data_IF_951355459479
#
_entry.id   IF_951355459479
#
_cell.length_a   1.000
_cell.length_b   1.000
_cell.length_c   1.000
_cell.angle_alpha   90.00
_cell.angle_beta   90.00
_cell.angle_gamma   90.00
#
_symmetry.space_group_name_H-M   'P 1'
#
loop_
_entity.id
_entity.type
_entity.pdbx_description
1 polymer ?
#
# COMPACT_ATOMS: atom_id res chain seq x y z
N UNK A 1 -10.34 12.97 13.80
CA UNK A 1 -10.59 11.70 13.65
C UNK A 1 -12.03 11.75 13.10
N UNK A 2 -13.27 12.06 13.64
CA UNK A 2 -14.76 12.03 13.00
C UNK A 2 -14.84 12.25 11.42
N UNK A 3 -13.88 13.53 11.38
CA UNK A 3 -14.40 13.41 9.40
C UNK A 3 -13.49 12.26 8.68
N UNK A 4 -12.74 11.68 9.68
CA UNK A 4 -12.12 10.71 8.23
C UNK A 4 -13.32 9.30 8.55
N UNK A 5 -13.50 9.18 9.60
CA UNK A 5 -14.40 8.32 9.69
C UNK A 5 -15.80 8.69 8.89
N UNK A 6 -16.14 10.01 8.66
CA UNK A 6 -17.69 10.35 7.92
C UNK A 6 -16.77 10.18 6.83
N UNK A 7 -15.88 10.22 6.60
CA UNK A 7 -15.40 10.37 4.83
C UNK A 7 -15.34 9.07 4.25
N UNK A 8 -15.02 8.28 5.03
CA UNK A 8 -15.03 6.44 4.75
C UNK A 8 -16.13 6.08 4.58
N UNK A 9 -17.46 7.03 5.66
CA UNK A 9 -18.64 6.33 5.64
C UNK A 9 -19.42 6.60 4.56
N UNK A 10 -19.59 7.84 4.13
CA UNK A 10 -19.77 8.28 2.64
C UNK A 10 -19.91 7.73 1.35
N UNK A 11 -20.92 7.55 1.24
CA UNK A 11 -21.17 6.28 0.30
C UNK A 11 -20.95 7.08 -1.27
N UNK A 12 -20.91 8.39 -1.44
CA UNK A 12 -20.44 9.07 -2.57
C UNK A 12 -18.83 9.02 -3.06
N UNK A 13 -17.90 8.44 -1.31
CA UNK A 13 -16.69 8.54 -1.61
C UNK A 13 -16.16 7.13 -1.41
N UNK A 14 -17.26 6.17 -1.56
CA UNK A 14 -16.85 4.84 -1.44
C UNK A 14 -16.21 4.30 -2.90
N UNK A 15 -15.20 4.19 -2.91
CA UNK A 15 -14.38 3.70 -4.04
C UNK A 15 -14.72 2.36 -3.86
N UNK A 16 -15.61 2.10 -5.21
CA UNK A 16 -16.01 0.64 -5.28
C UNK A 16 -15.54 -0.23 -5.32
N UNK A 17 -15.69 -0.93 -4.04
CA UNK A 17 -15.20 -2.24 -3.55
C UNK A 17 -13.66 -2.71 -4.27
N UNK A 18 -12.78 -2.20 -3.92
CA UNK A 18 -11.89 -2.40 -5.30
C UNK A 18 -10.13 -3.09 -4.26
N UNK A 19 -9.79 -4.14 -4.64
CA UNK A 19 -9.02 -4.73 -4.58
C UNK A 19 -7.18 -3.92 -5.00
N UNK A 20 -7.72 -3.18 -5.62
CA UNK A 20 -6.51 -2.35 -6.17
C UNK A 20 -6.42 -1.38 -6.06
N UNK A 21 -7.51 -0.63 -4.92
CA UNK A 21 -6.84 0.78 -4.23
C UNK A 21 -6.72 0.55 -2.57
N UNK A 22 -5.94 1.63 -1.71
CA UNK A 22 -5.68 1.29 -0.63
C UNK A 22 -5.68 2.53 -0.14
N UNK A 23 -6.31 2.92 1.67
CA UNK A 23 -6.39 4.33 2.15
C UNK A 23 -5.60 4.01 2.78
N UNK A 24 -4.64 5.34 3.76
CA UNK A 24 -4.15 5.86 4.51
C UNK A 24 -4.16 7.19 4.95
N UNK A 25 -4.09 6.57 6.47
CA UNK A 25 -4.49 7.78 7.21
C UNK A 25 -3.40 8.06 8.05
N UNK A 26 -3.02 9.08 8.90
CA UNK A 26 -3.30 10.89 8.22
C UNK A 26 -2.34 11.27 7.48
N UNK A 27 -2.63 12.42 7.29
CA UNK A 27 -1.46 13.06 6.32
C UNK A 27 -0.37 13.22 7.43
N UNK A 28 0.88 14.05 6.60
CA UNK A 28 1.81 14.10 6.51
C UNK A 28 2.38 15.69 6.68
N UNK A 29 2.82 15.97 7.53
CA UNK A 29 4.21 17.37 8.10
C UNK A 29 5.28 17.13 7.22
N UNK A 30 5.67 17.63 6.32
CA UNK A 30 7.31 17.90 6.02
C UNK A 30 7.67 19.26 5.47
N UNK A 31 8.80 19.21 5.57
CA UNK A 31 9.42 20.61 5.34
C UNK A 31 9.08 21.25 3.56
N UNK A 32 8.22 22.48 3.59
CA UNK A 32 8.72 23.06 2.27
C UNK A 32 10.01 23.22 1.42
N UNK A 33 10.04 22.49 0.82
CA UNK A 33 11.91 22.75 0.20
C UNK A 33 11.24 23.52 -1.13
N UNK A 34 10.08 24.36 -1.64
CA UNK A 34 9.88 25.63 -2.47
C UNK A 34 10.08 27.08 -1.72
N UNK A 35 9.94 26.70 -0.12
CA UNK A 35 9.33 28.05 0.69
C UNK A 35 10.72 28.81 0.11
N UNK A 36 11.09 29.80 0.94
CA UNK A 36 12.54 30.85 1.06
C UNK A 36 12.80 30.90 2.57
N UNK A 37 11.85 30.66 3.25
CA UNK A 37 11.79 29.83 4.59
C UNK A 37 12.38 28.38 4.86
N UNK A 38 13.30 28.38 5.72
CA UNK A 38 14.28 26.69 5.47
C UNK A 38 13.13 26.14 6.70
N UNK A 39 12.54 27.07 7.36
CA UNK A 39 11.66 26.11 8.43
C UNK A 39 10.02 25.85 8.08
N UNK A 40 10.02 26.25 6.91
CA UNK A 40 8.20 26.27 6.31
C UNK A 40 7.76 24.91 6.35
N UNK A 41 6.78 24.32 6.69
CA UNK A 41 5.81 23.69 7.17
C UNK A 41 5.27 23.36 5.90
N UNK A 42 4.64 22.08 5.22
CA UNK A 42 4.21 21.49 4.46
C UNK A 42 3.24 20.30 4.76
N UNK A 43 1.87 20.39 4.74
CA UNK A 43 1.09 19.11 4.87
C UNK A 43 0.78 18.40 3.20
N UNK A 44 0.94 16.93 3.08
CA UNK A 44 1.39 16.29 1.82
C UNK A 44 0.34 15.27 2.59
N UNK A 45 -0.57 14.08 0.85
CA UNK A 45 -0.89 13.36 1.43
C UNK A 45 -0.28 12.30 1.41
N UNK A 46 -0.14 10.89 2.19
CA UNK A 46 0.66 10.42 2.14
C UNK A 46 0.92 9.27 1.22
N UNK A 47 0.30 9.58 0.33
CA UNK A 47 0.35 8.41 -1.20
C UNK A 47 2.35 8.41 -1.35
N UNK A 48 2.60 9.53 -1.49
CA UNK A 48 4.21 9.40 -2.05
C UNK A 48 4.89 8.47 -0.98
N UNK A 49 4.75 8.24 0.21
CA UNK A 49 6.04 8.49 1.68
C UNK A 49 5.20 7.04 1.11
N UNK A 50 3.81 6.77 1.00
CA UNK A 50 3.75 5.16 1.25
C UNK A 50 4.52 4.66 -0.45
N UNK A 51 4.21 5.04 -1.15
CA UNK A 51 5.29 4.62 -2.44
C UNK A 51 6.67 4.31 -1.86
N UNK A 52 7.37 5.13 -1.21
CA UNK A 52 8.82 4.86 -1.17
C UNK A 52 8.79 3.67 0.17
N UNK A 53 8.24 3.59 1.02
CA UNK A 53 7.75 2.68 1.79
C UNK A 53 8.02 1.41 1.28
N UNK A 54 6.58 1.17 0.44
CA UNK A 54 6.46 -0.07 -0.51
C UNK A 54 7.94 -0.43 -1.36
N UNK A 55 8.17 0.45 -2.42
CA UNK A 55 9.55 0.22 -3.24
C UNK A 55 10.72 -0.48 -2.04
N UNK A 56 10.73 0.20 -0.72
CA UNK A 56 12.24 0.01 -0.12
C UNK A 56 11.83 -1.63 0.61
N UNK A 57 10.89 -2.09 0.99
CA UNK A 57 10.19 -3.26 0.92
C UNK A 57 10.26 -4.16 0.10
N UNK A 58 9.84 -4.20 -0.79
CA UNK A 58 10.23 -4.56 -1.88
C UNK A 58 11.28 -5.22 -2.41
N UNK A 59 12.42 -4.26 -2.39
CA UNK A 59 13.73 -4.50 -2.77
C UNK A 59 14.82 -5.19 -1.52
N UNK A 60 14.13 -5.41 -0.43
CA UNK A 60 15.20 -5.96 0.54
C UNK A 60 13.78 -7.28 1.15
N UNK A 61 12.53 -7.32 0.98
CA UNK A 61 11.98 -8.40 1.93
C UNK A 61 11.01 -8.89 0.20
N UNK A 62 10.84 -8.32 -0.72
CA UNK A 62 9.73 -8.67 -2.11
C UNK A 62 8.47 -8.52 -1.63
N UNK A 63 7.31 -8.38 -2.57
CA UNK A 63 6.35 -8.27 -2.87
C UNK A 63 5.16 -9.04 -1.70
N UNK A 64 5.66 -10.19 -1.19
CA UNK A 64 4.95 -11.16 -0.49
C UNK A 64 4.85 -10.20 1.16
N UNK A 65 5.82 -9.46 1.02
CA UNK A 65 6.13 -8.66 2.85
C UNK A 65 4.92 -7.80 2.81
N UNK A 66 4.18 -7.47 3.44
CA UNK A 66 3.10 -6.51 3.71
C UNK A 66 3.91 -5.14 4.16
N UNK A 67 3.77 -4.05 3.64
CA UNK A 67 4.53 -2.96 3.90
C UNK A 67 4.27 -2.34 4.80
N UNK A 68 4.27 -2.79 6.04
CA UNK A 68 3.62 -2.31 7.28
C UNK A 68 3.88 -2.81 8.39
N UNK A 69 4.14 -2.23 9.63
CA UNK A 69 4.66 -2.91 10.90
C UNK A 69 6.47 -2.12 11.12
N UNK A 70 7.26 -2.15 12.21
CA UNK A 70 8.61 -1.93 12.53
C UNK A 70 9.40 -1.29 11.80
N UNK A 71 9.40 -2.16 10.22
CA UNK A 71 10.26 -2.14 8.89
C UNK A 71 9.48 -1.13 8.02
N UNK A 72 8.26 -0.76 8.02
CA UNK A 72 7.60 0.49 7.47
C UNK A 72 7.70 1.60 7.98
N UNK A 73 8.68 1.83 8.34
CA UNK A 73 8.90 3.45 9.17
C UNK A 73 8.93 4.53 7.80
N UNK A 74 8.41 5.28 8.03
CA UNK A 74 8.40 6.97 6.70
C UNK A 74 9.47 7.88 7.47
N UNK A 75 10.17 8.33 5.96
CA UNK A 75 11.15 9.22 6.52
C UNK A 75 10.79 10.35 5.90
N UNK A 76 11.70 11.66 6.03
CA UNK A 76 11.85 12.69 5.93
C UNK A 76 10.20 13.50 6.23
N UNK A 77 9.73 12.97 6.73
CA UNK A 77 8.65 13.57 7.69
C UNK A 77 8.67 14.83 9.39
N UNK A 78 8.17 15.43 9.24
CA UNK A 78 8.02 16.65 10.75
C UNK A 78 7.47 15.93 11.56
N UNK A 79 6.39 14.65 11.39
CA UNK A 79 5.23 14.60 12.51
C UNK A 79 4.03 14.20 11.04
N UNK A 80 3.02 13.73 12.11
CA UNK A 80 1.52 13.91 11.50
C UNK A 80 0.92 14.65 11.63
N UNK A 81 -0.49 15.04 11.28
CA UNK A 81 -1.79 15.75 11.13
C UNK A 81 -2.58 15.61 12.55
N UNK A 82 -2.32 14.62 12.60
CA UNK A 82 -3.16 13.54 13.71
C UNK A 82 -2.60 12.57 14.04
N UNK A 83 -2.70 12.16 15.51
CA UNK A 83 -2.08 11.42 16.22
C UNK A 83 -3.52 10.03 16.46
N UNK A 84 -3.01 9.15 15.68
CA UNK A 84 -3.88 8.19 15.73
C UNK A 84 -3.80 7.06 16.98
N UNK A 85 -4.98 6.94 17.94
CA UNK A 85 -4.49 5.74 19.49
C UNK A 85 -5.02 4.54 18.54
N UNK A 86 -4.94 3.92 19.47
CA UNK A 86 -4.84 2.09 19.34
C UNK A 86 -6.22 1.88 19.04
N UNK A 87 -7.30 2.31 19.69
CA UNK A 87 -9.09 2.25 19.47
C UNK A 87 -9.34 3.42 18.26
N UNK A 88 -8.95 4.08 17.71
CA UNK A 88 -9.03 4.74 16.56
C UNK A 88 -8.06 3.77 15.39
N UNK A 89 -7.49 3.28 15.87
CA UNK A 89 -6.65 2.96 14.78
C UNK A 89 -7.35 0.93 14.08
N UNK A 90 -8.09 0.33 15.71
CA UNK A 90 -9.02 -0.06 15.24
C UNK A 90 -10.24 -0.07 14.77
N UNK A 91 -11.14 0.87 14.83
CA UNK A 91 -11.88 1.81 14.28
C UNK A 91 -11.78 1.85 12.31
N UNK A 92 -10.75 2.65 12.11
CA UNK A 92 -9.99 2.63 10.41
C UNK A 92 -9.97 1.23 9.82
N UNK A 93 -9.40 0.83 11.04
CA UNK A 93 -9.08 -0.94 10.09
C UNK A 93 -10.47 -1.55 10.04
N UNK A 94 -11.40 -1.38 10.45
CA UNK A 94 -12.75 -2.18 10.31
C UNK A 94 -13.25 -1.55 9.05
N UNK A 95 -12.96 0.02 8.96
CA UNK A 95 -13.51 0.78 7.46
C UNK A 95 -12.60 0.04 6.50
N UNK A 96 -11.22 -0.07 6.54
CA UNK A 96 -10.47 -0.88 5.52
C UNK A 96 -9.69 0.60 5.04
N UNK A 97 -9.35 1.41 6.69
CA UNK A 97 -8.21 2.33 6.15
C UNK A 97 -7.04 1.94 7.36
N UNK A 98 -5.94 2.43 6.54
CA UNK A 98 -4.67 2.18 6.35
C UNK A 98 -3.73 3.01 7.84
N UNK A 99 -3.84 3.18 8.69
CA UNK A 99 -3.59 3.92 10.12
C UNK A 99 -1.93 4.05 9.74
N UNK A 100 -1.36 5.39 10.10
CA UNK A 100 0.25 5.78 10.10
C UNK A 100 0.23 5.91 11.68
N UNK A 101 0.98 5.85 12.26
CA UNK A 101 1.29 5.84 13.45
C UNK A 101 2.69 6.52 13.77
N UNK A 102 2.73 7.16 14.91
CA UNK A 102 4.16 7.36 15.74
C UNK A 102 3.63 6.32 17.03
N UNK A 103 4.80 5.69 17.43
CA UNK A 103 5.12 4.77 18.64
C UNK A 103 6.48 5.60 19.21
N UNK A 104 6.28 5.78 20.30
CA UNK A 104 7.07 6.09 21.55
C UNK A 104 8.20 5.41 21.68
N UNK A 105 9.34 5.99 21.17
CA UNK A 105 10.13 5.31 21.38
C UNK A 105 10.83 4.68 19.61
N UNK A 106 10.01 4.30 19.39
CA UNK A 106 9.93 3.91 17.70
C UNK A 106 9.96 5.70 16.92
N UNK A 107 9.69 4.97 15.07
CA UNK A 107 9.75 5.82 13.84
C UNK A 107 7.92 5.88 13.98
N UNK A 108 7.93 6.89 13.24
CA UNK A 108 6.10 6.91 12.41
C UNK A 108 6.41 5.90 11.25
N UNK A 109 5.32 4.83 11.56
CA UNK A 109 5.34 3.75 10.32
C UNK A 109 4.26 3.51 10.18
N UNK A 110 4.17 2.60 9.08
CA UNK A 110 2.64 2.18 8.29
C UNK A 110 2.07 1.41 9.57
N UNK A 111 0.88 1.26 9.84
CA UNK A 111 0.42 0.61 10.71
C UNK A 111 -1.17 -0.10 9.75
N UNK A 112 -0.68 -0.62 8.63
CA UNK A 112 -2.13 -1.26 7.84
C UNK A 112 -1.53 -1.82 6.26
N UNK A 113 -2.17 -2.64 6.23
CA UNK A 113 -2.06 -3.19 4.59
C UNK A 113 -2.95 -3.31 4.05
N UNK A 114 -4.59 -3.19 4.28
CA UNK A 114 -5.58 -3.19 3.43
C UNK A 114 -5.86 -3.06 2.33
N UNK A 115 -6.31 -3.62 1.24
CA UNK A 115 -7.54 -2.87 0.65
C UNK A 115 -8.70 -2.38 0.75
N UNK A 116 -9.47 -1.69 -0.66
CA UNK A 116 -10.88 -1.27 -0.01
C UNK A 116 -11.68 -1.99 -0.06
N UNK A 117 -10.95 -3.17 -0.61
CA UNK A 117 -12.37 -4.42 -0.73
C UNK A 117 -12.57 -5.00 -0.05
N UNK A 118 -14.34 -5.17 0.08
CA UNK A 118 -15.43 -5.91 1.05
C UNK A 118 -14.54 -7.35 1.09
N UNK A 119 -14.07 -7.65 -0.02
CA UNK A 119 -14.27 -9.20 -0.31
C UNK A 119 -12.76 -9.79 0.80
N UNK A 120 -12.97 -10.89 1.63
CA UNK A 120 -11.96 -11.61 2.24
C UNK A 120 -10.85 -11.91 1.76
N UNK A 121 -10.75 -12.81 0.45
CA UNK A 121 -9.83 -13.05 0.02
C UNK A 121 -8.71 -11.79 -0.84
N UNK A 122 -9.48 -10.73 -1.10
CA UNK A 122 -8.88 -9.63 -1.58
C UNK A 122 -8.12 -8.53 -0.70
N UNK A 123 -8.81 -8.68 0.51
CA UNK A 123 -8.54 -7.71 1.49
C UNK A 123 -7.44 -7.06 1.59
N UNK A 124 -6.20 -8.03 1.87
CA UNK A 124 -5.00 -7.79 2.15
C UNK A 124 -4.41 -7.48 0.92
N UNK A 125 -3.85 -6.14 0.64
CA UNK A 125 -2.66 -5.88 -0.19
C UNK A 125 -1.37 -6.94 -0.09
N UNK A 126 -0.89 -7.25 0.32
CA UNK A 126 0.20 -8.52 0.02
C UNK A 126 -0.47 -9.27 -0.74
N UNK A 127 -1.41 -9.81 -0.90
CA UNK A 127 -1.92 -10.75 -1.69
C UNK A 127 -2.29 -10.61 -2.93
N UNK A 128 -2.86 -9.30 -2.83
CA UNK A 128 -3.20 -8.61 -4.44
C UNK A 128 -1.85 -8.42 -5.33
N UNK A 129 -0.64 -8.03 -4.06
CA UNK A 129 0.60 -7.28 -4.78
C UNK A 129 1.21 -8.94 -5.50
N UNK A 130 0.99 -9.66 -4.22
CA UNK A 130 2.13 -11.22 -5.19
C UNK A 130 0.88 -11.91 -6.29
N UNK A 131 0.02 -11.86 -6.40
CA UNK A 131 -1.20 -12.10 -7.66
C UNK A 131 -0.89 -11.07 -8.85
N UNK A 132 -0.86 -9.96 -8.51
CA UNK A 132 0.10 -9.14 -9.38
C UNK A 132 1.46 -9.42 -10.26
N UNK A 133 2.20 -10.01 -9.42
CA UNK A 133 3.82 -9.93 -9.73
C UNK A 133 3.67 -11.34 -10.26
N UNK A 134 2.51 -12.10 -9.67
CA UNK A 134 2.98 -13.74 -10.27
C UNK A 134 2.09 -13.23 -11.53
N UNK A 135 1.14 -13.13 -11.69
CA UNK A 135 0.58 -12.74 -13.31
C UNK A 135 1.39 -11.60 -13.95
N UNK A 136 2.59 -11.08 -14.22
CA UNK A 136 2.95 -10.60 -14.76
C UNK A 136 4.43 -10.94 -15.31
N UNK A 137 4.45 -11.85 -14.16
CA UNK A 137 6.20 -12.62 -14.45
C UNK A 137 5.84 -13.96 -15.48
N UNK A 138 4.70 -14.32 -15.52
CA UNK A 138 3.86 -15.67 -16.27
C UNK A 138 3.87 -14.85 -17.44
N UNK A 139 2.91 -13.50 -17.72
CA UNK A 139 2.69 -12.87 -18.68
C UNK A 139 4.21 -12.97 -19.34
N UNK A 140 5.07 -12.01 -19.11
CA UNK A 140 6.67 -11.88 -19.79
C UNK A 140 6.93 -13.25 -19.80
N UNK A 141 7.29 -13.86 -19.07
CA UNK A 141 7.72 -15.33 -19.63
C UNK A 141 6.86 -16.14 -20.94
N UNK A 142 5.49 -16.04 -20.91
CA UNK A 142 5.36 -17.11 -21.90
C UNK A 142 5.17 -16.23 -23.22
N UNK A 143 6.01 -14.69 -23.24
CA UNK A 143 5.33 -14.36 -24.48
C UNK A 143 5.66 -14.76 -25.93
N UNK A 144 6.79 -15.55 -25.62
CA UNK A 144 7.39 -16.18 -26.96
C UNK A 144 6.48 -17.28 -27.60
N UNK A 145 5.50 -17.77 -26.73
CA UNK A 145 4.83 -18.93 -26.97
C UNK A 145 3.22 -18.38 -27.78
N UNK A 146 3.08 -16.80 -27.79
CA UNK A 146 1.88 -16.13 -28.56
C UNK A 146 1.63 -16.68 -29.63
N UNK A 147 2.44 -16.84 -30.49
CA UNK A 147 2.44 -17.29 -32.11
C UNK A 147 2.77 -18.62 -32.96
N UNK A 148 2.94 -19.27 -31.54
CA UNK A 148 3.04 -21.21 -31.55
C UNK A 148 2.05 -21.60 -31.79
N UNK A 149 2.47 -22.75 -32.84
CA UNK A 149 0.91 -23.61 -33.09
C UNK A 149 0.87 -24.00 -32.03
N UNK A 150 -0.64 -24.53 -31.26
CA UNK A 150 -1.14 -25.08 -30.35
C UNK A 150 -0.68 -26.70 -30.21
N UNK A 151 0.51 -27.58 -29.87
CA UNK A 151 0.79 -28.71 -29.80
C UNK A 151 1.54 -29.27 -29.26
N UNK A 152 2.01 -30.64 -28.24
CA UNK A 152 2.36 -31.06 -27.27
C UNK A 152 3.79 -30.53 -27.38
N UNK A 153 4.92 -30.43 -28.27
CA UNK A 153 6.27 -29.96 -27.85
C UNK A 153 5.66 -28.65 -27.05
N UNK A 154 4.86 -27.75 -27.60
CA UNK A 154 4.76 -26.53 -27.19
C UNK A 154 4.06 -26.36 -25.18
N UNK A 155 3.69 -27.31 -25.16
CA UNK A 155 2.81 -27.72 -23.98
C UNK A 155 4.12 -28.29 -22.85
N UNK A 156 5.20 -28.95 -23.33
CA UNK A 156 6.15 -29.51 -22.79
C UNK A 156 6.83 -28.58 -22.28
N UNK A 157 7.15 -27.52 -23.20
CA UNK A 157 7.80 -26.62 -23.29
C UNK A 157 7.46 -25.58 -22.30
N UNK A 158 6.36 -25.10 -22.16
CA UNK A 158 5.69 -24.07 -20.95
C UNK A 158 5.69 -24.57 -19.84
N UNK A 159 5.91 -26.13 -19.91
CA UNK A 159 5.89 -26.84 -18.17
C UNK A 159 7.29 -27.01 -17.89
N UNK A 160 8.30 -26.83 -18.91
CA UNK A 160 9.96 -26.96 -18.28
C UNK A 160 10.34 -25.63 -18.05
N UNK A 161 9.85 -24.13 -18.82
CA UNK A 161 10.55 -23.42 -18.09
C UNK A 161 10.09 -22.48 -17.06
N UNK A 162 9.40 -23.54 -15.83
CA UNK A 162 8.73 -22.36 -14.89
C UNK A 162 10.11 -22.58 -13.88
#
# INVERSE_FOLDING_TARGET
MDQVKEFVTDRRFNPSNSNYGALYSPWINTRDQLAKDQNAKICLPPSGFIAGVYSRIDNVRGVWKAPAGTEAGILGHLGLTVDITEKDQGELNLAGVNAIRTFSGYRTVVWGSNTVSSDIEWRYGPIRRMANFLKSSIYDGIQWAIFEPNNEPLCGSIETDN
#
